data_IF_124932380223
#
_entry.id   IF_124932380223
#
_cell.length_a   1.000
_cell.length_b   1.000
_cell.length_c   1.000
_cell.angle_alpha   90.00
_cell.angle_beta   90.00
_cell.angle_gamma   90.00
#
_symmetry.space_group_name_H-M   'P 1'
#
loop_
_entity.id
_entity.type
_entity.pdbx_description
1 polymer ?
#
# COMPACT_ATOMS: atom_id res chain seq x y z
N UNK A 1 16.73 21.89 -1.99
CA UNK A 1 15.91 21.42 -2.53
C UNK A 1 15.23 20.22 -1.56
N UNK A 2 15.08 20.08 -0.35
CA UNK A 2 14.09 19.38 0.84
C UNK A 2 13.35 20.33 0.35
N UNK A 3 12.89 21.48 0.14
CA UNK A 3 12.03 22.30 -0.06
C UNK A 3 10.92 21.87 -1.04
N UNK A 4 11.11 21.42 -1.58
CA UNK A 4 10.36 21.53 -2.89
C UNK A 4 9.15 20.04 -2.88
N UNK A 5 10.27 19.06 -2.22
CA UNK A 5 8.99 17.70 -2.48
C UNK A 5 8.18 18.45 -0.87
N UNK A 6 8.34 18.97 0.08
CA UNK A 6 7.59 19.29 0.68
C UNK A 6 6.74 19.71 0.48
N UNK A 7 6.92 21.27 -0.42
CA UNK A 7 5.89 21.96 -0.59
C UNK A 7 4.67 20.81 -1.32
N UNK A 8 5.03 20.01 -2.52
CA UNK A 8 4.08 19.34 -3.01
C UNK A 8 3.68 18.47 -2.58
N UNK A 9 4.18 17.15 -1.07
CA UNK A 9 3.32 16.82 -0.32
C UNK A 9 2.23 17.66 0.63
N UNK A 10 2.66 19.11 0.78
CA UNK A 10 1.86 19.77 1.07
C UNK A 10 0.54 20.09 0.48
N UNK A 11 0.80 20.77 -0.60
CA UNK A 11 -0.17 20.48 -2.46
C UNK A 11 -1.39 19.28 -2.54
N UNK A 12 -0.80 18.74 -2.51
CA UNK A 12 -1.04 17.22 -2.51
C UNK A 12 -2.14 16.81 -1.05
N UNK A 13 -1.49 16.95 -0.08
CA UNK A 13 -2.71 17.05 1.07
C UNK A 13 -4.12 18.03 0.73
N UNK A 14 -3.90 19.04 0.48
CA UNK A 14 -4.80 20.26 0.28
C UNK A 14 -5.67 20.30 -1.06
N UNK A 15 -5.54 18.93 -1.79
CA UNK A 15 -6.24 18.89 -2.76
C UNK A 15 -5.38 19.40 -4.00
N UNK A 16 -4.59 20.07 -3.95
CA UNK A 16 -4.10 21.16 -4.99
C UNK A 16 -2.91 19.66 -6.29
N UNK A 17 -3.64 18.70 -6.29
CA UNK A 17 -3.40 17.65 -7.29
C UNK A 17 -2.22 18.68 -8.56
N UNK A 18 -2.45 18.91 -9.04
CA UNK A 18 -1.73 19.89 -10.66
C UNK A 18 -0.55 20.52 -10.02
N UNK A 19 -0.77 21.45 -9.00
CA UNK A 19 0.28 21.98 -7.88
C UNK A 19 1.80 21.28 -7.22
N UNK A 20 0.65 20.12 -7.08
CA UNK A 20 1.92 19.16 -6.47
C UNK A 20 2.67 18.29 -7.52
N UNK A 21 2.33 17.60 -8.43
CA UNK A 21 2.53 17.03 -10.00
C UNK A 21 3.76 17.98 -10.48
N UNK A 22 3.39 19.50 -10.77
CA UNK A 22 4.46 20.50 -11.02
C UNK A 22 5.31 20.09 -10.39
N UNK A 23 5.55 20.40 -8.94
CA UNK A 23 6.73 20.24 -8.16
C UNK A 23 7.35 19.03 -8.11
N UNK A 24 6.41 18.35 -7.99
CA UNK A 24 7.60 16.70 -7.67
C UNK A 24 8.05 16.69 -9.39
N UNK A 25 7.59 16.58 -10.45
CA UNK A 25 8.31 16.64 -11.53
C UNK A 25 9.56 17.25 -11.47
N UNK A 26 9.86 18.62 -11.21
CA UNK A 26 10.82 19.47 -11.17
C UNK A 26 11.80 19.03 -9.94
N UNK A 27 11.29 18.57 -9.19
CA UNK A 27 12.34 18.12 -7.78
C UNK A 27 12.86 16.52 -8.41
N UNK A 28 12.55 15.51 -9.27
CA UNK A 28 12.89 14.39 -9.76
C UNK A 28 13.74 14.69 -10.66
N UNK A 29 13.24 16.31 -11.60
CA UNK A 29 14.49 16.52 -12.71
C UNK A 29 15.89 16.87 -11.99
N UNK A 30 15.54 17.66 -10.92
CA UNK A 30 17.01 18.43 -10.38
C UNK A 30 17.75 17.55 -9.82
N UNK A 31 17.48 16.53 -8.86
CA UNK A 31 17.65 15.30 -7.87
C UNK A 31 18.48 14.35 -9.03
N UNK A 32 17.61 13.86 -10.35
CA UNK A 32 18.40 13.23 -11.35
C UNK A 32 19.70 13.54 -11.51
N UNK A 33 19.44 15.19 -11.90
CA UNK A 33 20.57 15.98 -12.41
C UNK A 33 21.25 15.74 -11.73
N UNK A 34 21.59 16.39 -10.09
CA UNK A 34 22.49 16.79 -9.43
C UNK A 34 23.31 15.42 -8.12
N UNK A 35 22.09 14.32 -7.91
CA UNK A 35 22.14 12.83 -6.88
C UNK A 35 22.06 11.23 -8.08
N UNK A 36 21.53 11.48 -9.32
CA UNK A 36 21.32 11.05 -10.08
C UNK A 36 19.71 10.04 -10.23
N UNK A 37 19.55 9.32 -10.62
CA UNK A 37 18.15 8.43 -11.02
C UNK A 37 18.18 7.67 -9.67
N UNK A 38 19.05 6.84 -9.27
CA UNK A 38 18.90 5.91 -7.83
C UNK A 38 19.39 6.55 -6.70
N UNK A 39 19.18 7.46 -6.32
CA UNK A 39 19.39 8.52 -5.50
C UNK A 39 18.15 8.73 -4.80
N UNK A 40 18.20 8.21 -3.70
CA UNK A 40 16.75 7.82 -2.14
C UNK A 40 15.89 9.03 -2.68
N UNK A 41 16.09 10.26 -2.90
CA UNK A 41 15.91 11.49 -2.83
C UNK A 41 14.92 11.59 -4.45
N UNK A 42 15.50 10.64 -5.04
CA UNK A 42 14.75 10.97 -6.63
C UNK A 42 13.99 10.08 -6.07
N UNK A 43 14.11 8.85 -6.24
CA UNK A 43 13.28 7.65 -5.89
C UNK A 43 11.75 8.13 -4.90
N UNK A 44 12.02 8.90 -3.98
CA UNK A 44 10.95 9.12 -2.84
C UNK A 44 10.39 10.35 -3.70
N UNK A 45 10.83 11.28 -4.32
CA UNK A 45 10.36 12.06 -5.06
C UNK A 45 9.01 11.65 -6.44
N UNK A 46 9.84 10.40 -6.64
CA UNK A 46 8.81 9.72 -7.79
C UNK A 46 7.54 8.99 -7.12
N UNK A 47 8.22 8.01 -6.00
CA UNK A 47 7.02 7.71 -5.43
C UNK A 47 5.65 8.47 -4.47
N UNK A 48 5.99 9.69 -4.17
CA UNK A 48 5.27 10.67 -3.87
C UNK A 48 4.46 11.14 -5.60
N UNK A 49 4.74 11.38 -6.72
CA UNK A 49 4.88 11.73 -7.93
C UNK A 49 3.33 10.60 -8.12
N UNK A 50 3.93 9.49 -8.04
CA UNK A 50 2.88 8.05 -7.81
C UNK A 50 1.70 7.97 -7.27
N UNK A 51 1.92 8.19 -6.04
CA UNK A 51 0.58 8.58 -4.67
C UNK A 51 0.00 10.05 -5.31
N UNK A 52 0.53 11.03 -6.22
CA UNK A 52 0.03 12.15 -6.48
C UNK A 52 -1.04 11.55 -7.76
N UNK A 53 -0.72 10.49 -8.44
CA UNK A 53 -1.42 9.70 -9.47
C UNK A 53 -2.34 9.04 -9.02
N UNK A 54 -1.95 8.33 -8.33
CA UNK A 54 -3.48 7.61 -7.59
C UNK A 54 -4.44 8.37 -7.01
N UNK A 55 -4.24 9.25 -6.48
CA UNK A 55 -5.10 10.11 -5.43
C UNK A 55 -6.19 10.87 -6.65
N UNK A 56 -5.51 11.36 -7.77
CA UNK A 56 -6.53 11.54 -9.22
C UNK A 56 -6.98 10.41 -9.94
N UNK A 57 -7.08 8.85 -9.30
CA UNK A 57 -7.43 8.11 -10.05
C UNK A 57 -6.54 7.72 -11.58
N UNK A 58 -5.32 8.50 -11.54
CA UNK A 58 -4.37 7.95 -12.36
C UNK A 58 -3.65 6.74 -12.53
N UNK A 59 -4.68 5.73 -12.35
CA UNK A 59 -3.78 4.46 -11.75
C UNK A 59 -2.53 4.08 -12.76
N UNK A 60 -2.80 4.33 -13.77
CA UNK A 60 -1.85 3.41 -15.06
C UNK A 60 -0.23 4.52 -14.86
N UNK A 61 -0.56 6.02 -14.70
CA UNK A 61 0.36 6.87 -14.76
C UNK A 61 1.22 6.57 -12.92
N UNK A 62 0.40 6.05 -12.44
CA UNK A 62 1.09 5.93 -11.15
C UNK A 62 1.49 3.94 -11.04
N UNK A 63 1.00 3.51 -11.55
CA UNK A 63 1.91 1.90 -12.08
C UNK A 63 3.07 2.26 -12.67
N UNK A 64 2.83 2.99 -13.64
CA UNK A 64 4.51 3.33 -14.63
C UNK A 64 5.42 3.75 -13.80
N UNK A 65 5.26 4.88 -12.54
CA UNK A 65 6.48 5.10 -11.75
C UNK A 65 6.74 4.23 -10.55
N UNK A 66 5.34 3.63 -10.29
CA UNK A 66 6.02 2.27 -8.98
C UNK A 66 6.78 1.51 -9.84
N UNK A 67 6.43 0.81 -11.20
CA UNK A 67 7.30 0.29 -11.50
C UNK A 67 8.52 0.37 -11.62
N UNK A 68 9.06 1.47 -11.86
CA UNK A 68 10.25 2.06 -12.39
C UNK A 68 11.28 2.41 -11.03
N UNK A 69 10.63 2.93 -9.91
CA UNK A 69 11.01 2.94 -8.30
C UNK A 69 11.16 1.75 -7.83
N UNK A 70 9.98 0.34 -8.29
CA UNK A 70 10.65 -0.87 -7.84
C UNK A 70 11.58 -1.93 -8.40
N UNK A 71 11.88 -1.41 -9.49
CA UNK A 71 12.99 -1.65 -10.59
C UNK A 71 14.93 -1.86 -9.97
N UNK A 72 14.57 -0.38 -9.52
CA UNK A 72 15.87 0.76 -9.47
C UNK A 72 15.86 0.21 -7.73
N UNK A 73 15.11 0.30 -6.51
CA UNK A 73 15.08 -0.50 -5.53
C UNK A 73 15.64 -1.63 -5.18
N UNK A 74 14.96 -2.88 -6.35
CA UNK A 74 15.06 -4.06 -6.03
C UNK A 74 16.57 -4.07 -6.77
N UNK A 75 17.40 -3.64 -7.93
CA UNK A 75 18.51 -3.80 -7.95
C UNK A 75 19.67 -2.80 -7.20
N UNK A 76 18.95 -1.84 -6.31
CA UNK A 76 20.03 -0.70 -5.62
C UNK A 76 20.35 -1.78 -4.08
N UNK A 77 19.38 -2.16 -3.52
CA UNK A 77 18.72 -2.53 -2.08
C UNK A 77 18.54 -4.08 -1.79
N UNK A 78 18.18 -4.35 -3.13
CA UNK A 78 17.84 -6.15 -3.43
C UNK A 78 16.66 -6.33 -3.37
N UNK A 79 16.05 -7.30 -3.34
CA UNK A 79 14.56 -7.93 -3.16
C UNK A 79 14.05 -7.70 -2.19
N UNK A 80 14.83 -8.13 -0.90
CA UNK A 80 14.59 -7.97 0.52
C UNK A 80 14.53 -7.02 1.10
N UNK A 81 14.85 -5.99 0.40
CA UNK A 81 15.04 -4.39 1.67
C UNK A 81 13.27 -3.57 1.88
N UNK A 82 13.34 -3.52 2.99
CA UNK A 82 11.89 -2.99 3.31
C UNK A 82 11.77 -1.67 2.53
N UNK A 83 12.12 -0.77 1.65
CA UNK A 83 11.97 -0.04 1.21
C UNK A 83 11.46 -0.85 -0.61
N UNK A 84 12.12 -1.83 -0.90
CA UNK A 84 11.64 -2.49 -1.79
C UNK A 84 10.29 -3.03 -1.80
N UNK A 85 10.19 -3.74 -0.70
CA UNK A 85 8.82 -4.50 -0.71
C UNK A 85 7.65 -3.61 -0.21
N UNK A 86 7.76 -2.27 0.05
CA UNK A 86 7.36 -1.24 0.46
C UNK A 86 6.64 -0.62 -0.99
N UNK A 87 7.64 -0.39 -1.72
CA UNK A 87 7.45 -0.25 -3.19
C UNK A 87 6.19 -0.74 -3.44
N UNK A 88 6.75 -2.37 -3.99
CA UNK A 88 6.24 -3.69 -4.25
C UNK A 88 4.90 -3.86 -4.05
N UNK A 89 4.60 -3.84 -2.16
CA UNK A 89 2.88 -3.36 -1.59
C UNK A 89 2.24 -1.96 -2.32
N UNK A 90 2.99 -0.84 -2.56
CA UNK A 90 2.23 0.04 -3.34
C UNK A 90 1.95 -0.40 -4.41
N UNK A 91 2.56 -0.99 -5.23
CA UNK A 91 2.43 -1.14 -6.94
C UNK A 91 1.02 -2.45 -6.76
N UNK A 92 1.30 -3.46 -5.61
CA UNK A 92 -0.22 -4.37 -5.58
C UNK A 92 -1.44 -3.54 -5.23
N UNK A 93 -1.42 -2.49 -5.01
CA UNK A 93 -2.85 -1.52 -4.58
C UNK A 93 -2.74 -0.77 -5.62
N UNK A 94 -1.81 -0.70 -6.62
CA UNK A 94 -2.23 0.18 -7.50
C UNK A 94 -3.09 -0.79 -8.49
N UNK A 95 -2.54 -2.39 -9.04
CA UNK A 95 -2.98 -2.87 -9.86
C UNK A 95 -4.46 -3.50 -9.13
N UNK A 96 -4.73 -3.24 -7.34
CA UNK A 96 -6.13 -3.91 -7.23
C UNK A 96 -6.79 -2.59 -7.91
N UNK A 97 -6.51 -1.52 -7.77
CA UNK A 97 -7.25 -0.49 -7.69
C UNK A 97 -8.15 -0.25 -9.60
N UNK A 98 -6.96 -0.80 -9.98
CA UNK A 98 -6.99 -1.45 -11.92
C UNK A 98 -8.30 -2.48 -11.86
N UNK A 99 -7.98 -3.25 -11.35
CA UNK A 99 -9.02 -4.75 -11.25
C UNK A 99 -8.10 -5.80 -11.51
N UNK A 100 -6.55 -5.68 -11.64
CA UNK A 100 -5.56 -6.77 -12.42
C UNK A 100 -5.44 -7.02 -10.76
N UNK A 101 -6.28 -8.18 -10.47
CA UNK A 101 -6.44 -8.75 -9.04
C UNK A 101 -5.31 -9.85 -9.14
N UNK A 102 -4.68 -10.81 -10.29
CA UNK A 102 -4.06 -11.68 -10.23
C UNK A 102 -2.48 -11.04 -10.06
N UNK A 103 -1.95 -9.78 -10.59
CA UNK A 103 -0.51 -9.43 -10.34
C UNK A 103 -0.28 -9.01 -9.19
N UNK A 104 -2.13 -8.06 -8.17
CA UNK A 104 -1.88 -7.75 -7.08
C UNK A 104 -1.42 -8.64 -5.93
N UNK A 105 -2.17 -10.26 -5.98
CA UNK A 105 -2.11 -11.14 -5.51
C UNK A 105 -0.39 -12.04 -5.31
N UNK A 106 0.22 -11.67 -6.54
CA UNK A 106 1.36 -12.37 -7.03
C UNK A 106 2.19 -11.42 -6.02
N UNK A 107 2.28 -10.09 -5.94
CA UNK A 107 3.15 -9.34 -5.19
C UNK A 107 2.54 -8.84 -3.82
N UNK A 108 1.51 -9.35 -3.22
CA UNK A 108 1.07 -9.37 -1.92
C UNK A 108 1.73 -10.65 -1.48
N UNK A 109 1.58 -11.83 -1.99
CA UNK A 109 2.27 -13.13 -1.87
C UNK A 109 3.46 -13.07 -1.40
N UNK A 110 4.03 -12.18 -2.52
CA UNK A 110 5.99 -11.95 -2.15
C UNK A 110 6.01 -11.35 -1.47
N UNK A 111 5.70 -10.07 -0.86
CA UNK A 111 6.11 -9.11 -0.03
C UNK A 111 5.48 -10.06 1.61
N UNK A 112 4.38 -10.41 0.80
CA UNK A 112 3.73 -11.03 2.68
C UNK A 112 5.28 -12.51 3.57
N UNK A 113 5.26 -13.02 2.21
CA UNK A 113 5.99 -14.04 2.40
C UNK A 113 7.67 -13.88 2.91
N UNK A 114 8.36 -12.73 2.12
CA UNK A 114 9.57 -11.88 2.28
C UNK A 114 9.48 -11.67 3.82
N UNK A 115 8.41 -10.44 4.29
CA UNK A 115 8.92 -9.77 5.11
C UNK A 115 8.26 -10.79 6.38
N UNK A 116 8.08 -12.11 6.03
CA UNK A 116 7.47 -12.95 7.21
C UNK A 116 8.90 -13.64 7.34
N UNK A 117 9.59 -13.92 6.54
CA UNK A 117 11.04 -14.76 6.72
C UNK A 117 12.13 -14.00 7.37
N UNK A 118 11.81 -12.20 6.83
CA UNK A 118 13.09 -11.39 7.40
C UNK A 118 12.93 -10.95 8.80
N UNK A 119 11.50 -10.20 8.88
CA UNK A 119 11.41 -9.54 10.15
C UNK A 119 10.44 -11.02 11.28
N UNK A 120 9.85 -11.66 10.78
CA UNK A 120 8.92 -12.95 11.04
C UNK A 120 7.30 -12.39 11.14
N UNK A 121 6.61 -13.44 11.41
CA UNK A 121 5.26 -13.79 11.31
C UNK A 121 4.44 -12.52 12.36
N UNK A 122 4.90 -11.56 13.02
CA UNK A 122 4.11 -11.12 14.16
C UNK A 122 5.05 -9.60 14.25
N UNK A 123 5.82 -9.25 12.84
CA UNK A 123 5.77 -7.72 12.82
C UNK A 123 4.85 -7.31 12.12
N UNK A 124 4.58 -5.95 12.40
CA UNK A 124 3.47 -4.99 12.28
C UNK A 124 3.38 -5.07 10.53
N UNK A 125 4.59 -4.82 10.23
CA UNK A 125 4.58 -4.46 8.65
C UNK A 125 3.98 -6.13 8.21
N UNK A 126 4.55 -7.07 8.62
CA UNK A 126 4.47 -8.76 8.25
C UNK A 126 2.44 -8.70 8.44
N UNK A 127 1.93 -8.40 9.25
CA UNK A 127 0.76 -8.46 9.29
C UNK A 127 -0.17 -7.39 8.57
N UNK A 128 0.83 -6.22 7.99
CA UNK A 128 -0.05 -5.23 7.58
C UNK A 128 -0.31 -5.91 6.00
N UNK A 129 0.97 -6.49 5.54
CA UNK A 129 1.09 -7.32 4.37
C UNK A 129 -0.15 -8.68 4.34
N UNK A 130 -0.35 -9.29 5.46
CA UNK A 130 -1.50 -10.26 5.18
C UNK A 130 -2.72 -9.27 5.48
N UNK A 131 -2.89 -8.46 5.50
CA UNK A 131 -4.31 -7.34 5.71
C UNK A 131 -4.28 -6.87 3.94
N UNK A 132 -3.49 -6.82 3.81
CA UNK A 132 -3.24 -5.95 2.25
C UNK A 132 -4.02 -7.73 1.40
N UNK A 133 -3.43 -8.65 1.58
CA UNK A 133 -2.81 -9.86 0.69
C UNK A 133 -4.67 -10.21 0.86
N UNK A 134 -4.92 -10.75 2.31
CA UNK A 134 -6.68 -10.70 2.19
C UNK A 134 -8.16 -10.17 1.84
N UNK A 135 -7.19 -8.90 1.56
CA UNK A 135 -7.93 -7.79 0.96
C UNK A 135 -7.98 -8.06 -0.93
N UNK A 136 -6.66 -8.69 -0.95
CA UNK A 136 -6.41 -8.58 -2.42
C UNK A 136 -7.50 -10.21 -2.51
N UNK A 137 -7.51 -11.25 -2.05
CA UNK A 137 -7.99 -12.86 -1.89
C UNK A 137 -9.60 -12.09 -2.12
N UNK A 138 -9.94 -11.65 -1.30
CA UNK A 138 -11.56 -11.05 -1.12
C UNK A 138 -12.43 -10.28 -2.52
N UNK A 139 -11.26 -9.19 -3.08
CA UNK A 139 -11.48 -8.98 -3.93
C UNK A 139 -11.28 -9.50 -5.43
N UNK A 140 -10.52 -10.94 -5.46
CA UNK A 140 -10.70 -12.05 -6.36
C UNK A 140 -11.62 -12.82 -6.27
N UNK A 141 -12.27 -13.04 -5.29
CA UNK A 141 -13.37 -14.07 -5.29
C UNK A 141 -13.24 -15.67 -4.71
N UNK A 142 -11.74 -14.86 -4.01
CA UNK A 142 -11.22 -16.20 -3.24
C UNK A 142 -11.63 -15.69 -1.46
N UNK A 143 -13.13 -16.30 -1.43
CA UNK A 143 -13.18 -15.96 -0.33
C UNK A 143 -13.29 -16.50 0.91
N UNK A 144 -13.06 -17.71 1.01
CA UNK A 144 -12.66 -18.51 2.19
C UNK A 144 -11.10 -18.48 2.32
N UNK A 145 -10.26 -18.32 1.69
CA UNK A 145 -8.89 -18.07 1.71
C UNK A 145 -8.38 -16.54 2.76
N UNK A 146 -9.05 -15.92 1.72
CA UNK A 146 -9.26 -14.33 2.59
C UNK A 146 -9.78 -14.46 4.25
N UNK A 147 -10.58 -14.90 4.34
CA UNK A 147 -11.13 -15.13 5.62
C UNK A 147 -10.26 -16.09 6.64
N UNK A 148 -9.72 -16.94 5.98
CA UNK A 148 -8.48 -17.48 7.35
C UNK A 148 -7.20 -16.67 7.03
N UNK A 149 -6.82 -16.22 6.32
CA UNK A 149 -5.91 -15.36 6.33
C UNK A 149 -6.29 -14.07 7.15
N UNK A 150 -7.12 -13.81 7.20
CA UNK A 150 -7.68 -12.31 7.87
C UNK A 150 -8.06 -12.59 9.26
N UNK A 151 -8.42 -14.32 9.66
CA UNK A 151 -8.38 -14.66 11.28
C UNK A 151 -6.87 -14.30 11.87
N UNK A 152 -6.55 -15.53 10.80
CA UNK A 152 -4.96 -15.58 11.44
C UNK A 152 -4.29 -13.55 11.21
N UNK A 153 -4.11 -13.02 10.81
CA UNK A 153 -4.01 -11.71 11.26
C UNK A 153 -4.53 -10.99 12.38
N UNK A 154 -5.83 -11.60 12.73
CA UNK A 154 -6.44 -10.82 13.76
C UNK A 154 -5.93 -11.22 15.09
N UNK A 155 -5.69 -12.90 15.17
CA UNK A 155 -5.14 -13.21 16.09
C UNK A 155 -3.67 -12.99 16.58
N UNK A 156 -2.59 -13.03 15.67
CA UNK A 156 -1.87 -12.27 15.58
C UNK A 156 -1.77 -10.77 16.69
N UNK A 157 -2.45 -9.73 15.89
CA UNK A 157 -2.10 -8.63 15.82
C UNK A 157 -2.79 -8.59 17.04
N UNK A 158 -3.79 -9.55 17.85
CA UNK A 158 -4.33 -9.11 19.30
C UNK A 158 -3.67 -9.65 20.32
N UNK A 159 -2.64 -10.91 19.98
CA UNK A 159 -1.30 -11.04 20.89
C UNK A 159 -0.19 -10.26 20.96
N UNK A 160 0.24 -9.34 19.89
CA UNK A 160 1.40 -8.34 20.04
C UNK A 160 0.77 -6.82 20.14
N UNK A 161 -0.22 -6.25 19.90
CA UNK A 161 -0.80 -4.96 19.52
C UNK A 161 -1.59 -5.27 20.77
N UNK A 162 -2.27 -6.31 21.17
CA UNK A 162 -3.96 -6.06 22.03
C UNK A 162 -4.81 -5.95 21.32
N UNK A 163 -6.22 -6.33 22.24
CA UNK A 163 -7.54 -5.99 21.37
C UNK A 163 -8.04 -4.77 21.37
N UNK A 164 -7.48 -3.77 22.14
CA UNK A 164 -8.06 -2.46 21.80
C UNK A 164 -7.01 -1.76 20.92
N UNK A 165 -6.02 -2.03 19.94
CA UNK A 165 -5.37 -1.14 19.62
C UNK A 165 -6.07 -1.39 17.51
N UNK A 166 -6.00 0.27 17.58
CA UNK A 166 -7.05 -0.13 16.08
C UNK A 166 -6.76 -0.57 14.67
N UNK A 167 -5.71 -1.30 14.74
CA UNK A 167 -5.29 -2.17 13.73
C UNK A 167 -5.81 -3.49 13.82
N UNK A 168 -5.72 -3.83 15.76
CA UNK A 168 -6.99 -5.01 15.59
C UNK A 168 -8.02 -5.11 15.58
N UNK A 169 -8.66 -3.55 16.22
CA UNK A 169 -9.96 -3.20 15.90
C UNK A 169 -10.59 -3.67 14.65
N UNK A 170 -9.90 -2.72 13.76
CA UNK A 170 -10.23 -2.30 12.61
C UNK A 170 -10.41 -3.99 11.61
N UNK A 171 -9.19 -4.94 11.58
CA UNK A 171 -9.06 -6.17 10.65
C UNK A 171 -10.04 -7.31 11.77
N UNK A 172 -10.39 -7.02 13.02
CA UNK A 172 -11.57 -7.94 13.35
C UNK A 172 -13.15 -7.37 12.75
N UNK A 173 -13.27 -6.24 12.47
CA UNK A 173 -13.83 -5.81 12.25
C UNK A 173 -14.89 -6.16 10.78
N UNK A 174 -13.26 -5.78 10.07
CA UNK A 174 -13.78 -6.26 8.60
C UNK A 174 -13.69 -8.06 8.43
N UNK A 175 -13.03 -8.84 9.65
CA UNK A 175 -13.50 -10.18 9.76
C UNK A 175 -14.98 -10.83 9.78
N UNK A 176 -15.65 -10.00 10.49
CA UNK A 176 -16.70 -10.08 11.45
C UNK A 176 -17.43 -9.78 9.77
N UNK A 177 -17.57 -8.47 8.99
CA UNK A 177 -18.38 -8.34 8.55
C UNK A 177 -18.49 -9.50 6.87
N UNK A 178 -17.51 -9.72 6.55
CA UNK A 178 -16.83 -11.18 5.70
C UNK A 178 -17.52 -11.79 6.48
N UNK A 179 -17.55 -12.59 7.33
CA UNK A 179 -18.50 -13.63 8.08
C UNK A 179 -20.00 -13.70 7.51
N UNK A 180 -20.22 -13.04 8.18
CA UNK A 180 -21.50 -11.59 8.19
C UNK A 180 -23.02 -11.95 6.78
N UNK A 181 -21.81 -11.92 5.70
CA UNK A 181 -21.92 -11.83 4.41
C UNK A 181 -22.03 -13.30 3.81
N UNK A 182 -21.25 -13.98 4.05
CA UNK A 182 -21.30 -15.86 3.74
C UNK A 182 -22.39 -16.57 4.36
N UNK A 183 -22.72 -16.19 5.91
CA UNK A 183 -23.67 -16.36 6.30
C UNK A 183 -25.42 -15.96 5.82
N UNK A 184 -24.96 -14.91 4.59
CA UNK A 184 -26.84 -14.22 4.63
C UNK A 184 -26.75 -15.18 2.79
N UNK A 185 -28.49 -16.08 3.22
CA UNK A 185 -28.47 -16.88 1.88
C UNK A 185 -29.13 -16.05 0.82
N UNK A 186 -28.87 -14.62 0.23
CA UNK A 186 -29.39 -14.36 -0.70
C UNK A 186 -28.38 -13.83 -1.62
N UNK A 187 -28.10 -15.07 -2.50
CA UNK A 187 -27.19 -14.82 -3.22
C UNK A 187 -27.62 -13.23 -4.21
N UNK A 188 -26.40 -12.17 -3.98
CA UNK A 188 -25.95 -11.17 -4.96
C UNK A 188 -24.54 -11.16 -5.18
N UNK A 189 -24.32 -12.30 -5.74
CA UNK A 189 -23.33 -11.97 -6.67
C UNK A 189 -22.90 -10.37 -7.34
N UNK A 190 -22.16 -9.44 -7.16
CA UNK A 190 -22.28 -8.43 -8.02
C UNK A 190 -21.63 -6.76 -7.31
N UNK A 191 -21.92 -6.78 -5.86
CA UNK A 191 -22.06 -5.48 -5.56
C UNK A 191 -20.53 -5.15 -4.07
N UNK A 192 -19.48 -5.65 -4.66
CA UNK A 192 -18.14 -5.96 -3.55
C UNK A 192 -17.03 -5.19 -4.21
N UNK A 193 -17.40 -3.84 -4.66
CA UNK A 193 -16.37 -2.58 -5.41
C UNK A 193 -16.23 -1.91 -4.86
N UNK A 194 -16.95 -1.39 -3.84
CA UNK A 194 -17.01 0.15 -3.17
C UNK A 194 -16.60 0.07 -1.54
N UNK A 195 -15.88 -0.46 -0.90
CA UNK A 195 -15.48 -0.72 0.27
C UNK A 195 -13.99 -0.61 0.61
N UNK A 196 -13.39 -1.12 -0.48
CA UNK A 196 -11.75 -0.52 -0.02
C UNK A 196 -11.53 0.94 -0.97
N UNK A 197 -11.91 1.36 -2.01
CA UNK A 197 -11.70 2.67 -2.48
C UNK A 197 -11.73 3.67 -1.38
N UNK A 198 -12.71 3.57 -0.83
CA UNK A 198 -13.11 4.74 0.29
C UNK A 198 -12.10 4.84 1.18
N UNK A 199 -11.10 3.65 2.16
CA UNK A 199 -10.86 3.85 3.22
C UNK A 199 -9.16 4.16 3.01
N UNK A 200 -8.50 4.10 1.93
CA UNK A 200 -7.56 4.56 1.76
C UNK A 200 -7.36 5.82 1.29
N UNK A 201 -8.17 6.87 1.34
CA UNK A 201 -8.42 8.29 0.65
C UNK A 201 -7.95 9.14 1.78
N UNK A 202 -7.99 8.50 3.28
CA UNK A 202 -7.78 8.94 4.61
C UNK A 202 -6.36 8.14 5.55
N UNK A 203 -6.09 7.50 4.77
CA UNK A 203 -4.99 6.89 5.43
C UNK A 203 -3.31 7.48 5.02
N UNK A 204 -3.17 8.54 4.19
CA UNK A 204 -2.33 9.17 4.01
C UNK A 204 -1.43 10.19 4.70
N UNK A 205 -2.04 9.96 5.88
CA UNK A 205 -1.47 10.49 7.12
C UNK A 205 0.02 9.83 7.53
N UNK A 206 1.07 10.20 7.45
CA UNK A 206 2.10 9.61 7.79
C UNK A 206 2.34 10.58 9.13
N UNK A 207 1.57 9.80 9.79
CA UNK A 207 2.29 10.08 11.87
C UNK A 207 3.80 9.90 11.29
N UNK A 208 4.47 10.82 11.57
CA UNK A 208 5.76 11.76 11.74
C UNK A 208 6.10 10.59 13.45
N UNK A 209 6.47 9.76 13.78
CA UNK A 209 7.19 9.14 15.12
C UNK A 209 8.30 10.60 14.77
N UNK A 210 8.72 11.22 15.10
CA UNK A 210 9.55 11.73 15.98
C UNK A 210 9.99 10.86 17.27
N UNK A 211 11.35 10.25 17.08
CA UNK A 211 11.80 9.97 18.60
C UNK A 211 12.68 10.46 19.00
N UNK A 212 12.07 11.44 19.68
CA UNK A 212 13.39 11.99 20.94
C UNK A 212 14.18 11.14 21.29
#
# INVERSE_FOLDING_TARGET
>A
MTSMASLASTYRNQGRWKEAEELYLQAIEAHKQVLGPEHPDTLTSMTNLASTYWDQGRWKDAEILQLQVTDTLTQVLGPEHPHTLTSMANLALTCLDQGIWKEAEKLNVQVMETRKQVLGPEHPDTLTSMNNLAHTLRSSGQYTAALQLMAECVQLRDRKLGPDHPHTISSKSALNEWRGKVDSPSGTDGACNETFRGRNRKAGTVESNSVE
#
